data_IF_917069555336
#
_entry.id   IF_917069555336
#
_cell.length_a   1.000
_cell.length_b   1.000
_cell.length_c   1.000
_cell.angle_alpha   90.00
_cell.angle_beta   90.00
_cell.angle_gamma   90.00
#
_symmetry.space_group_name_H-M   'P 1'
#
loop_
_entity.id
_entity.type
_entity.pdbx_description
1 polymer ?
#
# COMPACT_ATOMS: atom_id res chain seq x y z
N UNK A 1 -12.47 34.11 21.04
CA UNK A 1 -12.87 33.52 21.66
C UNK A 1 -12.54 31.83 21.11
N UNK A 2 -11.88 30.72 21.27
CA UNK A 2 -11.42 29.83 20.96
C UNK A 2 -12.62 28.77 20.77
N UNK A 3 -13.84 28.45 19.54
CA UNK A 3 -14.53 27.42 19.77
C UNK A 3 -13.48 26.38 19.40
N UNK A 4 -13.61 25.34 20.70
CA UNK A 4 -13.07 24.01 20.37
C UNK A 4 -14.14 23.06 20.05
N UNK A 5 -14.71 22.47 18.64
CA UNK A 5 -15.33 21.65 18.32
C UNK A 5 -14.91 20.33 18.48
N UNK A 6 -14.96 19.93 19.78
CA UNK A 6 -15.19 18.28 19.57
C UNK A 6 -16.36 17.48 18.91
N UNK A 7 -15.35 17.03 17.66
CA UNK A 7 -15.90 16.04 16.84
C UNK A 7 -15.81 14.80 17.77
N UNK A 8 -17.34 14.55 17.95
CA UNK A 8 -17.72 13.14 18.51
C UNK A 8 -17.44 11.73 18.08
N UNK A 9 -16.79 10.96 18.03
CA UNK A 9 -16.39 9.76 17.39
C UNK A 9 -17.78 8.79 17.07
N UNK A 10 -18.20 8.92 15.94
CA UNK A 10 -19.45 7.99 15.59
C UNK A 10 -19.01 7.14 15.01
N UNK A 11 -18.91 5.94 15.90
CA UNK A 11 -18.66 4.37 15.51
C UNK A 11 -19.86 4.00 14.50
N UNK A 12 -20.68 3.90 14.58
CA UNK A 12 -22.07 3.49 13.62
C UNK A 12 -22.48 4.84 12.63
N UNK A 13 -21.95 3.68 11.02
CA UNK A 13 -22.63 4.38 10.15
C UNK A 13 -24.09 4.45 10.01
N UNK A 14 -25.12 5.25 9.94
CA UNK A 14 -26.25 5.23 9.80
C UNK A 14 -26.89 5.73 8.14
N UNK A 15 -27.63 4.73 7.54
CA UNK A 15 -27.83 5.14 5.95
C UNK A 15 -28.59 6.06 6.02
N UNK A 16 -28.67 7.20 5.49
CA UNK A 16 -29.57 7.85 5.18
C UNK A 16 -29.53 8.51 3.79
N UNK A 17 -30.59 7.77 2.83
CA UNK A 17 -30.80 8.09 1.75
C UNK A 17 -29.22 7.54 1.20
N UNK A 18 -28.77 8.33 -0.20
CA UNK A 18 -27.86 7.96 -1.01
C UNK A 18 -26.12 8.13 -0.04
N UNK A 19 -26.45 8.91 1.09
CA UNK A 19 -25.20 9.50 2.16
C UNK A 19 -25.03 8.06 3.19
N UNK A 20 -23.91 7.71 3.09
CA UNK A 20 -23.59 6.63 4.36
C UNK A 20 -22.88 7.61 4.90
N UNK A 21 -23.44 7.64 6.32
CA UNK A 21 -22.40 8.69 7.20
C UNK A 21 -21.86 7.72 8.09
N UNK A 22 -20.39 6.82 7.69
CA UNK A 22 -19.68 6.15 8.28
C UNK A 22 -18.19 6.39 7.45
N UNK A 23 -17.40 6.52 8.35
CA UNK A 23 -16.22 6.57 8.03
C UNK A 23 -16.16 5.17 7.74
N UNK A 24 -16.00 4.40 6.34
CA UNK A 24 -15.47 3.36 5.05
C UNK A 24 -14.42 2.54 6.04
N UNK A 25 -13.43 3.17 6.37
CA UNK A 25 -11.92 3.28 6.94
C UNK A 25 -12.05 2.06 8.38
N UNK A 26 -13.06 2.86 9.08
CA UNK A 26 -13.45 2.45 10.56
C UNK A 26 -13.69 0.55 10.19
N UNK A 27 -14.47 0.63 9.17
CA UNK A 27 -14.85 -0.80 8.50
C UNK A 27 -13.91 -1.56 8.49
N UNK A 28 -12.82 -1.27 7.44
CA UNK A 28 -11.87 -2.26 7.27
C UNK A 28 -10.64 -2.28 8.52
N UNK A 29 -10.29 -1.36 9.03
CA UNK A 29 -9.60 -1.12 10.55
C UNK A 29 -10.08 -2.36 11.69
N UNK A 30 -11.85 -1.95 11.72
CA UNK A 30 -12.04 -3.02 12.55
C UNK A 30 -12.45 -4.55 12.13
N UNK A 31 -12.50 -4.66 10.90
CA UNK A 31 -12.21 -6.31 10.25
C UNK A 31 -10.89 -6.83 10.85
N UNK A 32 -9.94 -5.79 10.49
CA UNK A 32 -8.72 -5.91 10.63
C UNK A 32 -8.35 -6.37 12.00
N UNK A 33 -9.17 -5.49 13.26
CA UNK A 33 -8.30 -5.50 14.19
C UNK A 33 -9.42 -6.52 15.20
N UNK A 34 -10.72 -7.35 14.75
CA UNK A 34 -11.13 -8.31 14.68
C UNK A 34 -10.58 -9.46 14.55
N UNK A 35 -10.02 -9.83 13.61
CA UNK A 35 -8.76 -10.54 13.05
C UNK A 35 -7.96 -10.48 13.93
N UNK A 36 -7.39 -10.45 13.96
CA UNK A 36 -5.92 -10.12 14.84
C UNK A 36 -6.60 -10.99 16.78
N UNK A 37 -7.76 -9.91 17.09
CA UNK A 37 -7.80 -9.92 18.40
C UNK A 37 -8.56 -11.92 18.12
N UNK A 38 -9.21 -12.70 16.71
CA UNK A 38 -9.57 -13.99 16.85
C UNK A 38 -8.17 -14.52 16.38
N UNK A 39 -7.10 -14.12 15.86
CA UNK A 39 -5.88 -14.90 16.17
C UNK A 39 -5.49 -15.13 17.70
N UNK A 40 -5.22 -14.18 17.87
CA UNK A 40 -4.72 -14.12 19.47
C UNK A 40 -5.20 -15.09 20.69
N UNK A 41 -6.78 -15.09 20.44
CA UNK A 41 -7.70 -15.80 21.25
C UNK A 41 -7.30 -17.21 20.90
N UNK A 42 -7.20 -17.91 19.39
CA UNK A 42 -6.61 -18.88 18.87
C UNK A 42 -5.04 -19.37 19.80
N UNK A 43 -4.59 -18.37 19.51
CA UNK A 43 -3.04 -18.65 20.02
C UNK A 43 -3.23 -18.66 21.36
N UNK A 44 -4.01 -17.95 22.57
CA UNK A 44 -3.97 -17.86 23.80
C UNK A 44 -4.85 -19.27 24.38
N UNK A 45 -5.77 -19.66 23.48
CA UNK A 45 -6.68 -20.79 24.22
C UNK A 45 -5.57 -21.91 24.20
N UNK A 46 -5.06 -21.96 22.54
CA UNK A 46 -4.40 -23.50 21.96
C UNK A 46 -3.00 -23.38 23.41
N UNK A 47 -2.39 -21.87 23.76
CA UNK A 47 -1.63 -22.31 24.75
C UNK A 47 -1.98 -22.57 26.39
N UNK A 48 -3.04 -22.33 26.46
CA UNK A 48 -3.56 -22.90 27.75
C UNK A 48 -3.55 -24.45 27.62
N UNK A 49 -4.18 -25.25 26.51
CA UNK A 49 -4.22 -26.56 26.51
C UNK A 49 -3.29 -27.34 27.03
N UNK A 50 -2.12 -26.50 25.80
CA UNK A 50 -0.72 -27.50 25.76
C UNK A 50 -0.10 -27.45 27.14
N UNK A 51 -0.49 -25.96 27.70
CA UNK A 51 0.25 -25.75 29.20
C UNK A 51 -0.59 -26.68 30.20
N UNK A 52 -1.56 -27.26 30.39
CA UNK A 52 -2.10 -27.69 30.94
C UNK A 52 -1.74 -29.29 30.80
N UNK A 53 -1.77 -29.25 29.64
CA UNK A 53 -1.00 -31.31 29.16
C UNK A 53 0.57 -30.91 29.92
N UNK A 54 1.41 -30.20 29.75
CA UNK A 54 2.89 -30.24 30.11
C UNK A 54 2.79 -30.02 31.35
N UNK A 55 2.21 -29.06 32.13
CA UNK A 55 2.72 -29.11 33.68
C UNK A 55 1.46 -29.67 34.54
N UNK A 56 0.28 -29.63 34.08
CA UNK A 56 -1.16 -30.60 35.12
C UNK A 56 -1.15 -32.04 35.14
N UNK A 57 0.16 -32.88 35.30
CA UNK A 57 -0.46 -33.85 34.48
C UNK A 57 -0.62 -35.21 35.48
N UNK A 58 -1.02 -34.13 37.07
CA UNK A 58 -1.63 -34.81 38.11
C UNK A 58 -3.50 -34.54 37.99
N UNK A 59 -3.51 -33.70 37.26
CA UNK A 59 -5.00 -32.47 37.04
C UNK A 59 -5.70 -32.22 35.53
N UNK A 60 -5.33 -33.36 35.15
CA UNK A 60 -5.72 -33.36 33.34
C UNK A 60 -6.84 -33.02 33.22
N UNK A 61 -7.65 -32.02 33.02
CA UNK A 61 -9.07 -32.03 32.71
C UNK A 61 -9.67 -32.60 31.34
N UNK A 62 -8.26 -32.80 30.36
CA UNK A 62 -8.56 -33.60 29.17
C UNK A 62 -7.64 -34.72 29.01
N UNK A 63 -7.56 -35.92 29.18
CA UNK A 63 -6.88 -36.87 28.51
C UNK A 63 -6.50 -36.77 27.27
N UNK A 64 -4.68 -37.18 26.82
CA UNK A 64 -4.80 -37.00 25.57
C UNK A 64 -5.58 -38.21 24.86
N UNK A 65 -6.38 -37.63 23.96
CA UNK A 65 -6.98 -38.68 23.01
C UNK A 65 -7.91 -37.67 22.55
N UNK A 66 -9.11 -38.18 21.80
CA UNK A 66 -10.10 -37.66 20.89
C UNK A 66 -10.18 -36.68 21.09
N UNK A 67 -10.94 -36.31 22.28
CA UNK A 67 -11.46 -34.90 22.75
C UNK A 67 -10.41 -33.65 23.11
N UNK A 68 -8.97 -33.89 23.29
CA UNK A 68 -7.98 -33.47 23.46
C UNK A 68 -7.74 -32.56 21.69
N UNK A 69 -7.47 -33.71 20.92
CA UNK A 69 -7.21 -33.28 19.56
C UNK A 69 -8.07 -32.35 18.77
N UNK A 70 -9.76 -32.93 18.94
CA UNK A 70 -10.62 -31.82 18.80
C UNK A 70 -10.89 -30.43 19.30
N UNK A 71 -10.04 -30.44 20.41
CA UNK A 71 -10.57 -28.96 21.25
C UNK A 71 -9.04 -28.26 20.42
N UNK A 72 -8.03 -29.10 20.13
CA UNK A 72 -6.75 -28.53 19.94
C UNK A 72 -7.44 -28.22 18.23
N UNK A 73 -7.92 -28.55 17.89
CA UNK A 73 -7.89 -28.48 15.71
C UNK A 73 -8.84 -26.87 16.04
N UNK A 74 -10.17 -27.34 16.84
CA UNK A 74 -10.55 -25.83 17.18
C UNK A 74 -9.85 -24.68 17.96
N UNK A 75 -8.98 -24.68 18.41
CA UNK A 75 -8.15 -23.60 18.80
C UNK A 75 -7.17 -23.12 17.69
N UNK A 76 -6.75 -24.26 16.84
CA UNK A 76 -5.95 -24.02 16.02
C UNK A 76 -6.69 -23.41 14.66
N UNK A 77 -7.99 -23.63 14.81
CA UNK A 77 -8.65 -22.91 13.35
C UNK A 77 -8.92 -21.58 13.73
N UNK A 78 -9.20 -21.34 14.63
CA UNK A 78 -9.35 -19.74 15.45
C UNK A 78 -8.49 -19.25 14.74
N UNK A 79 -6.85 -19.78 14.94
CA UNK A 79 -5.69 -18.98 14.74
C UNK A 79 -5.43 -18.50 13.22
N UNK A 80 -5.92 -20.07 12.73
CA UNK A 80 -5.42 -20.03 10.73
C UNK A 80 -6.91 -18.90 10.54
N UNK A 81 -7.77 -19.12 11.28
CA UNK A 81 -8.91 -17.81 10.34
C UNK A 81 -8.59 -16.59 10.92
N UNK A 82 -8.03 -16.51 12.11
CA UNK A 82 -7.70 -14.42 12.17
C UNK A 82 -6.25 -14.72 11.74
N UNK A 83 -5.15 -15.21 11.10
CA UNK A 83 -4.29 -15.30 10.39
C UNK A 83 -5.03 -15.12 8.90
N UNK A 84 -5.38 -15.59 8.11
CA UNK A 84 -5.84 -15.96 6.55
C UNK A 84 -6.97 -14.29 6.38
N UNK A 85 -7.44 -14.15 7.23
CA UNK A 85 -8.46 -12.67 7.91
C UNK A 85 -8.29 -11.50 8.16
N UNK A 86 -7.18 -11.51 8.69
CA UNK A 86 -6.13 -10.50 8.81
C UNK A 86 -5.46 -9.79 7.44
N UNK A 87 -4.51 -10.83 6.77
CA UNK A 87 -3.91 -10.99 6.30
C UNK A 87 -4.40 -10.88 4.74
N UNK A 88 -5.72 -11.45 4.43
CA UNK A 88 -6.46 -10.86 3.30
C UNK A 88 -7.14 -9.51 3.07
N UNK A 89 -7.36 -8.70 4.54
CA UNK A 89 -7.42 -7.19 4.92
C UNK A 89 -6.54 -6.45 4.85
N UNK A 90 -5.24 -6.99 5.08
CA UNK A 90 -3.69 -5.86 5.11
C UNK A 90 -3.81 -5.80 3.84
N UNK A 91 -3.73 -7.43 3.38
CA UNK A 91 -3.32 -7.32 1.34
C UNK A 91 -4.02 -6.57 0.62
N UNK A 92 -5.59 -6.50 0.91
CA UNK A 92 -6.76 -5.79 -0.11
C UNK A 92 -6.59 -3.97 0.10
N UNK A 93 -6.06 -3.88 1.24
CA UNK A 93 -5.50 -2.04 1.11
C UNK A 93 -4.67 -1.74 0.87
N UNK A 94 -3.50 -2.88 0.89
CA UNK A 94 -1.85 -2.81 0.57
C UNK A 94 -1.84 -2.93 -0.73
N UNK A 95 -2.42 -3.75 -1.77
CA UNK A 95 -2.37 -4.11 -3.11
C UNK A 95 -3.56 -3.21 -3.40
N UNK A 96 -3.46 -2.22 -4.19
CA UNK A 96 -4.49 -0.98 -5.13
C UNK A 96 -5.15 -1.65 -5.66
N UNK A 97 -5.69 -1.32 -6.29
CA UNK A 97 -7.15 -1.62 -7.03
C UNK A 97 -6.54 -1.50 -8.53
N UNK A 98 -5.51 -1.42 -9.26
CA UNK A 98 -4.84 -1.54 -10.41
C UNK A 98 -3.67 -2.52 -10.23
N UNK A 99 -3.47 -3.21 -9.35
CA UNK A 99 -2.77 -4.61 -9.47
C UNK A 99 -3.99 -5.88 -9.59
N UNK A 100 -5.34 -5.82 -8.58
CA UNK A 100 -6.03 -6.25 -8.73
C UNK A 100 -6.37 -6.85 -9.77
N UNK A 101 -6.98 -5.65 -10.84
CA UNK A 101 -7.25 -5.65 -12.06
C UNK A 101 -6.03 -6.66 -13.38
N UNK A 102 -4.97 -5.69 -12.81
CA UNK A 102 -4.04 -6.86 -13.63
C UNK A 102 -3.78 -8.29 -13.08
N UNK A 103 -4.45 -8.42 -11.58
CA UNK A 103 -4.01 -9.99 -11.67
C UNK A 103 -5.28 -10.76 -11.58
N UNK A 104 -6.36 -10.57 -11.76
CA UNK A 104 -7.55 -10.77 -12.51
C UNK A 104 -7.38 -10.67 -13.76
N UNK A 105 -6.85 -9.96 -14.56
CA UNK A 105 -6.82 -10.13 -16.06
C UNK A 105 -5.94 -10.81 -16.57
N UNK A 106 -4.77 -11.27 -15.98
CA UNK A 106 -3.89 -12.52 -16.12
C UNK A 106 -4.38 -13.97 -15.84
N UNK A 107 -5.79 -13.73 -15.26
CA UNK A 107 -6.31 -15.15 -14.69
C UNK A 107 -7.48 -15.52 -16.27
N UNK A 108 -7.93 -14.33 -16.51
CA UNK A 108 -8.98 -14.45 -17.68
C UNK A 108 -8.66 -14.02 -19.53
N UNK A 109 -7.37 -13.85 -19.40
CA UNK A 109 -6.99 -13.27 -21.43
C UNK A 109 -6.29 -14.50 -21.44
N UNK A 110 -6.40 -15.87 -21.98
CA UNK A 110 -6.04 -16.41 -22.30
C UNK A 110 -4.94 -15.72 -23.59
N UNK A 111 -3.47 -16.17 -23.17
CA UNK A 111 -2.45 -15.39 -23.77
C UNK A 111 -2.76 -16.07 -25.45
N UNK A 112 -3.73 -15.19 -26.69
CA UNK A 112 -3.63 -15.26 -27.92
C UNK A 112 -2.58 -15.90 -28.56
N UNK A 113 -2.26 -17.18 -28.96
CA UNK A 113 -1.79 -18.27 -29.79
C UNK A 113 -1.88 -17.74 -30.73
N UNK A 114 -0.86 -17.38 -31.23
CA UNK A 114 -0.04 -16.65 -32.62
C UNK A 114 -1.14 -16.94 -33.98
N UNK A 115 -1.81 -15.36 -34.42
CA UNK A 115 -2.81 -15.37 -35.59
C UNK A 115 -2.16 -13.93 -36.25
N UNK A 116 -1.08 -14.25 -37.65
CA UNK A 116 -0.78 -13.56 -38.40
C UNK A 116 -1.97 -12.11 -39.03
N UNK A 117 -1.15 -11.24 -38.57
CA UNK A 117 -1.08 -9.64 -39.37
C UNK A 117 -0.12 -9.05 -39.01
N UNK A 118 0.83 -8.40 -40.03
CA UNK A 118 2.16 -7.87 -40.00
C UNK A 118 2.02 -6.17 -40.29
N UNK A 119 1.11 -5.77 -39.45
CA UNK A 119 1.42 -4.53 -38.67
C UNK A 119 2.69 -3.54 -38.51
N UNK A 120 3.37 -3.41 -38.98
CA UNK A 120 5.08 -2.80 -39.48
C UNK A 120 5.38 -2.46 -38.34
N UNK A 121 5.88 -3.00 -37.35
CA UNK A 121 6.25 -2.37 -36.02
C UNK A 121 6.53 -1.25 -36.53
N UNK A 122 6.78 -0.29 -35.61
CA UNK A 122 8.22 1.24 -35.38
C UNK A 122 9.28 0.16 -35.13
N UNK A 123 10.28 0.50 -35.45
CA UNK A 123 11.52 -0.33 -34.98
C UNK A 123 11.94 0.47 -33.48
N UNK A 124 12.20 -0.61 -32.55
CA UNK A 124 11.95 -0.36 -30.60
C UNK A 124 13.67 0.49 -30.97
N UNK A 125 13.45 1.92 -30.44
CA UNK A 125 14.38 2.51 -30.19
C UNK A 125 15.30 1.76 -28.96
N UNK A 126 16.44 0.94 -28.98
CA UNK A 126 16.86 -0.15 -28.18
C UNK A 126 16.81 0.19 -26.33
N UNK A 127 16.95 1.53 -25.84
CA UNK A 127 16.91 2.23 -25.12
C UNK A 127 15.57 2.99 -24.33
N UNK A 128 14.60 2.93 -24.86
CA UNK A 128 13.46 3.93 -24.48
C UNK A 128 12.52 2.76 -23.89
N UNK A 129 12.01 3.05 -23.14
CA UNK A 129 11.10 2.09 -22.49
C UNK A 129 9.94 1.96 -23.24
N UNK A 130 9.08 0.55 -23.26
CA UNK A 130 8.22 0.63 -23.98
C UNK A 130 6.80 1.22 -23.76
N UNK A 131 5.87 2.35 -24.30
CA UNK A 131 5.05 3.21 -24.09
C UNK A 131 3.81 2.27 -23.71
N UNK A 132 3.96 0.99 -24.52
CA UNK A 132 2.60 0.24 -24.19
C UNK A 132 2.39 -0.57 -22.67
N UNK A 133 3.58 -0.22 -21.77
CA UNK A 133 3.14 -1.11 -20.46
C UNK A 133 2.53 0.11 -19.92
N UNK A 134 1.93 1.37 -20.28
CA UNK A 134 1.70 2.33 -19.42
C UNK A 134 0.02 2.49 -20.36
N UNK A 135 -0.11 2.01 -21.62
CA UNK A 135 -1.60 2.21 -22.10
C UNK A 135 -2.34 1.52 -21.74
N UNK A 136 -1.98 0.29 -21.01
CA UNK A 136 -3.16 -1.21 -20.92
C UNK A 136 -4.47 -0.58 -20.33
N UNK A 137 -5.06 1.07 -19.96
CA UNK A 137 -6.20 1.45 -19.66
C UNK A 137 -6.40 2.69 -20.08
N UNK A 138 -7.72 2.41 -20.97
CA UNK A 138 -8.03 3.81 -21.35
C UNK A 138 -8.39 4.45 -20.30
N UNK A 139 -8.61 5.94 -20.47
CA UNK A 139 -8.96 6.75 -19.61
C UNK A 139 -10.46 7.00 -19.69
N UNK A 140 -11.24 7.54 -18.82
CA UNK A 140 -12.49 7.87 -18.78
C UNK A 140 -13.40 9.11 -18.89
N UNK A 141 -11.90 10.62 -19.21
CA UNK A 141 -12.27 11.34 -19.89
C UNK A 141 -11.29 11.55 -20.97
N UNK A 142 -9.92 11.48 -20.77
CA UNK A 142 -9.01 11.32 -21.40
C UNK A 142 -8.15 10.48 -22.19
N UNK A 143 -7.54 9.99 -22.97
CA UNK A 143 -7.05 9.07 -23.85
C UNK A 143 -6.39 8.06 -22.49
N UNK A 144 -5.79 8.35 -22.29
CA UNK A 144 -4.69 7.34 -21.23
C UNK A 144 -5.07 7.52 -19.98
N UNK A 145 -5.26 6.43 -18.98
CA UNK A 145 -4.61 6.09 -17.47
C UNK A 145 -3.25 5.90 -17.04
N UNK A 146 -3.04 6.71 -16.30
CA UNK A 146 -1.16 6.23 -15.85
C UNK A 146 -1.62 5.72 -14.61
N UNK A 147 -1.05 4.42 -14.79
CA UNK A 147 -1.00 3.38 -13.36
C UNK A 147 -0.16 4.08 -12.60
N UNK A 148 -0.50 3.73 -11.29
CA UNK A 148 0.01 4.33 -9.99
C UNK A 148 0.89 3.35 -9.86
N UNK A 149 2.54 4.01 -9.08
CA UNK A 149 3.65 3.86 -8.73
C UNK A 149 3.55 3.46 -7.06
N UNK A 150 3.37 2.17 -6.56
CA UNK A 150 2.59 2.16 -5.29
C UNK A 150 4.18 2.84 -4.47
N UNK A 151 4.66 3.27 -3.94
CA UNK A 151 5.76 3.14 -2.53
C UNK A 151 5.67 1.89 -2.22
N UNK A 152 7.19 1.64 -1.84
CA UNK A 152 6.87 0.19 -1.18
C UNK A 152 6.77 -0.31 -0.30
N UNK A 153 5.51 -0.69 0.20
CA UNK A 153 4.91 -1.20 1.17
C UNK A 153 5.34 -2.47 1.79
N UNK A 154 6.30 -2.32 1.46
CA UNK A 154 7.09 -4.07 2.20
C UNK A 154 7.22 -3.33 3.36
N UNK A 155 7.57 -2.21 4.16
CA UNK A 155 7.89 -2.22 5.30
C UNK A 155 6.67 -1.89 6.30
N UNK A 156 5.24 -1.77 5.77
CA UNK A 156 4.05 -2.11 6.64
C UNK A 156 3.91 -3.95 6.76
N UNK A 157 4.08 -4.68 5.62
CA UNK A 157 3.71 -6.01 5.94
C UNK A 157 4.80 -6.24 6.68
N UNK A 158 6.23 -6.09 6.53
CA UNK A 158 7.15 -6.54 7.45
C UNK A 158 6.92 -6.17 8.95
N UNK A 159 6.15 -5.27 8.95
CA UNK A 159 5.99 -5.07 10.48
C UNK A 159 5.08 -5.29 11.33
N UNK A 160 3.83 -5.94 9.88
CA UNK A 160 2.64 -6.43 10.21
C UNK A 160 2.84 -8.10 10.89
N UNK A 161 3.79 -8.62 10.24
CA UNK A 161 4.29 -10.20 10.40
C UNK A 161 5.19 -9.88 11.72
N UNK A 162 5.76 -8.80 12.36
CA UNK A 162 6.54 -8.72 13.56
C UNK A 162 5.70 -8.68 14.38
N UNK A 163 4.91 -7.50 13.94
CA UNK A 163 3.26 -7.32 15.87
C UNK A 163 3.09 -8.16 15.34
N UNK A 164 2.58 -9.50 14.62
CA UNK A 164 1.84 -10.63 14.88
C UNK A 164 2.36 -11.54 15.62
N UNK A 165 3.39 -11.80 14.82
CA UNK A 165 4.61 -13.50 16.02
C UNK A 165 4.88 -12.64 16.80
N UNK A 166 5.89 -11.53 17.54
CA UNK A 166 5.66 -10.92 18.44
C UNK A 166 4.55 -11.31 19.27
N UNK A 167 3.58 -10.75 19.16
CA UNK A 167 2.35 -10.62 20.09
C UNK A 167 1.19 -12.27 20.41
N UNK A 168 1.80 -13.62 19.39
CA UNK A 168 2.01 -14.33 19.66
C UNK A 168 2.50 -15.05 20.62
N UNK A 169 4.32 -14.93 20.13
CA UNK A 169 4.71 -15.82 21.32
C UNK A 169 4.81 -14.80 23.05
N UNK A 170 4.55 -13.81 23.07
CA UNK A 170 4.26 -12.84 24.37
C UNK A 170 2.93 -14.04 24.94
N UNK A 171 1.80 -13.92 23.76
CA UNK A 171 0.87 -14.68 24.40
C UNK A 171 0.58 -15.75 25.52
N UNK A 172 1.72 -16.78 24.64
CA UNK A 172 2.00 -17.88 25.51
C UNK A 172 3.28 -18.20 26.31
N UNK A 173 3.86 -16.92 26.84
CA UNK A 173 4.56 -16.64 28.08
C UNK A 173 3.91 -16.13 29.22
N UNK A 174 2.93 -15.92 28.66
CA UNK A 174 2.06 -15.19 29.34
C UNK A 174 0.78 -15.75 30.46
N UNK A 175 0.73 -17.09 29.37
CA UNK A 175 0.17 -18.41 29.59
C UNK A 175 0.81 -19.22 30.82
N UNK A 176 2.05 -19.18 30.52
CA UNK A 176 3.28 -20.06 31.08
C UNK A 176 3.41 -19.00 32.36
N UNK A 177 2.94 -17.89 32.73
CA UNK A 177 3.42 -17.18 34.20
C UNK A 177 1.85 -17.16 35.05
N UNK A 178 0.82 -17.24 34.18
CA UNK A 178 -0.49 -17.16 34.40
C UNK A 178 -0.54 -18.47 35.21
N UNK A 179 -0.65 -19.89 34.69
CA UNK A 179 0.18 -21.36 35.24
C UNK A 179 0.41 -21.56 35.99
N UNK A 180 1.65 -20.92 36.53
CA UNK A 180 2.87 -20.81 37.68
C UNK A 180 2.11 -19.84 38.90
N UNK A 181 1.62 -18.90 38.29
CA UNK A 181 1.14 -17.91 39.33
C UNK A 181 -0.10 -19.04 40.10
N UNK A 182 -0.63 -19.25 39.43
CA UNK A 182 -2.40 -20.24 39.49
C UNK A 182 -1.61 -21.39 40.72
N UNK A 183 -0.26 -21.52 40.58
CA UNK A 183 -0.19 -23.04 41.31
C UNK A 183 0.84 -22.04 42.59
N UNK A 184 0.83 -21.11 43.20
CA UNK A 184 1.29 -20.30 44.22
C UNK A 184 3.01 -20.18 43.79
N UNK A 185 3.46 -20.71 42.46
CA UNK A 185 4.95 -20.28 42.32
C UNK A 185 5.12 -19.11 41.29
N UNK A 186 6.09 -17.92 41.91
CA UNK A 186 5.49 -16.76 40.97
C UNK A 186 7.22 -16.90 40.07
N UNK A 187 7.23 -17.09 38.78
CA UNK A 187 8.13 -16.97 38.55
C UNK A 187 8.99 -15.65 38.00
N UNK A 188 10.01 -15.12 38.73
CA UNK A 188 10.39 -13.55 38.93
C UNK A 188 10.94 -13.69 37.76
N UNK A 189 12.11 -14.65 37.47
CA UNK A 189 12.76 -14.59 35.73
C UNK A 189 11.78 -14.44 34.45
N UNK A 190 10.69 -15.10 34.52
CA UNK A 190 9.48 -14.64 33.86
C UNK A 190 8.92 -13.27 33.87
N UNK A 191 8.54 -13.23 34.65
CA UNK A 191 7.62 -12.22 35.08
C UNK A 191 8.47 -10.61 34.28
N UNK A 192 10.49 -10.57 34.93
CA UNK A 192 11.23 -9.94 34.62
C UNK A 192 11.38 -9.72 33.33
N UNK A 193 11.13 -10.69 32.24
CA UNK A 193 11.30 -10.92 31.15
C UNK A 193 10.16 -10.47 30.15
N UNK A 194 8.51 -10.79 30.91
CA UNK A 194 6.89 -10.45 30.00
C UNK A 194 7.20 -8.96 30.12
N UNK A 195 8.17 -8.05 30.99
CA UNK A 195 7.57 -6.63 31.33
C UNK A 195 8.28 -6.20 29.96
N UNK A 196 9.20 -6.39 29.18
CA UNK A 196 9.68 -5.44 28.25
C UNK A 196 9.19 -6.51 27.02
N UNK A 197 8.85 -7.86 27.06
CA UNK A 197 8.06 -8.06 26.11
C UNK A 197 7.10 -8.06 25.70
N UNK A 198 5.81 -7.39 26.67
CA UNK A 198 4.89 -6.67 26.23
C UNK A 198 4.89 -5.58 25.82
N UNK A 199 5.78 -4.65 26.64
CA UNK A 199 6.16 -3.34 26.06
C UNK A 199 6.21 -3.41 24.44
N UNK A 200 7.21 -4.30 24.20
CA UNK A 200 7.18 -4.69 22.97
C UNK A 200 6.34 -4.83 22.05
N UNK A 201 5.21 -5.50 22.03
CA UNK A 201 4.39 -6.47 21.57
C UNK A 201 3.44 -5.02 21.89
N UNK A 202 2.86 -4.30 21.94
CA UNK A 202 2.44 -3.54 22.54
C UNK A 202 2.79 -2.18 21.36
N UNK A 203 3.76 -1.89 21.63
CA UNK A 203 4.23 -0.59 20.60
C UNK A 203 4.64 -0.94 19.26
N UNK A 204 4.93 -2.51 18.83
CA UNK A 204 4.86 -3.01 17.18
C UNK A 204 3.16 -3.21 16.89
N UNK A 205 2.34 -3.22 17.31
CA UNK A 205 0.69 -3.35 16.94
C UNK A 205 0.13 -2.05 17.02
N UNK A 206 0.79 -1.12 17.85
CA UNK A 206 0.19 0.56 17.86
C UNK A 206 1.10 1.07 16.49
N UNK A 207 2.49 0.65 16.24
CA UNK A 207 3.17 1.06 15.18
C UNK A 207 2.10 0.52 13.86
N UNK A 208 2.19 -0.33 14.11
CA UNK A 208 1.56 -1.46 12.62
C UNK A 208 -0.11 -0.58 12.28
N UNK A 209 -0.90 -0.65 13.33
CA UNK A 209 -2.22 -0.33 12.89
C UNK A 209 -2.45 1.53 13.25
N UNK A 210 -1.21 2.64 13.31
CA UNK A 210 -1.07 3.65 12.83
C UNK A 210 -0.17 3.78 12.00
N UNK A 211 0.65 2.53 11.23
CA UNK A 211 0.67 2.86 9.79
C UNK A 211 -0.15 2.13 8.64
N UNK A 212 -1.06 1.08 9.07
CA UNK A 212 -2.47 1.35 8.55
C UNK A 212 -3.17 1.75 8.25
N UNK A 213 -3.26 2.52 9.26
CA UNK A 213 -4.59 3.99 9.11
C UNK A 213 -4.39 4.87 8.06
N UNK A 214 -2.68 5.23 7.64
CA UNK A 214 -2.29 6.25 7.33
C UNK A 214 -2.27 5.80 5.61
N UNK A 215 -1.87 4.30 5.86
CA UNK A 215 -2.46 3.42 4.54
C UNK A 215 -3.97 3.85 3.60
N UNK A 216 -4.88 3.15 4.69
CA UNK A 216 -6.28 3.71 4.50
C UNK A 216 -6.73 4.61 4.33
N UNK A 217 -6.79 5.82 4.38
CA UNK A 217 -7.10 7.44 4.68
C UNK A 217 -7.21 7.80 3.61
N UNK A 218 -6.51 7.62 2.67
CA UNK A 218 -6.17 8.84 1.23
C UNK A 218 -6.90 7.70 0.43
N UNK A 219 -8.06 8.27 -0.01
CA UNK A 219 -8.76 7.73 -1.54
C UNK A 219 -7.93 7.60 -2.37
N UNK A 220 -7.88 6.94 -3.80
CA UNK A 220 -7.20 6.26 -4.65
C UNK A 220 -7.08 7.78 -5.57
N UNK A 221 -5.94 8.17 -5.99
CA UNK A 221 -5.60 9.56 -7.08
C UNK A 221 -5.74 8.36 -8.39
N UNK A 222 -6.33 9.10 -9.32
CA UNK A 222 -6.06 8.54 -10.47
C UNK A 222 -6.00 9.71 -11.30
N UNK A 223 -4.61 9.45 -12.45
CA UNK A 223 -4.42 10.48 -13.23
C UNK A 223 -4.43 10.44 -14.65
N UNK A 224 -5.05 10.78 -15.28
CA UNK A 224 -5.50 10.44 -16.99
C UNK A 224 -4.66 11.63 -18.08
N UNK A 225 -3.99 11.14 -18.93
CA UNK A 225 -3.09 12.24 -20.34
C UNK A 225 -4.22 12.52 -21.56
N UNK A 226 -3.80 13.24 -22.03
CA UNK A 226 -4.91 13.26 -23.45
C UNK A 226 -3.61 12.45 -24.01
N UNK A 227 -2.13 12.57 -24.35
CA UNK A 227 -1.65 11.71 -25.49
C UNK A 227 0.21 10.90 -24.39
N UNK A 228 0.34 9.98 -25.01
CA UNK A 228 1.72 9.69 -24.71
C UNK A 228 2.20 8.80 -26.30
N UNK A 229 3.27 8.61 -26.52
CA UNK A 229 4.31 9.39 -25.65
C UNK A 229 4.79 10.86 -25.77
N UNK A 230 5.15 11.56 -24.26
CA UNK A 230 5.09 12.63 -23.92
C UNK A 230 6.65 13.36 -25.50
N UNK A 231 6.49 14.53 -25.89
CA UNK A 231 7.25 15.27 -26.88
C UNK A 231 7.65 16.60 -26.61
N UNK A 232 8.95 16.82 -26.04
CA UNK A 232 9.74 18.51 -26.00
C UNK A 232 8.98 18.62 -26.62
N UNK A 233 8.75 20.48 -25.99
CA UNK A 233 8.37 21.53 -26.37
C UNK A 233 7.15 21.46 -26.71
N UNK A 234 5.79 20.25 -26.49
CA UNK A 234 4.56 19.75 -26.68
C UNK A 234 3.78 20.29 -25.40
N UNK A 235 2.91 21.36 -25.65
CA UNK A 235 1.39 21.08 -24.86
C UNK A 235 0.81 20.02 -24.21
N UNK A 236 0.56 19.24 -23.24
CA UNK A 236 -0.71 18.58 -23.39
C UNK A 236 -1.24 18.68 -21.64
N UNK A 237 -2.89 17.99 -22.14
CA UNK A 237 -3.85 18.12 -20.69
C UNK A 237 -3.99 16.80 -20.12
N UNK A 238 -3.93 17.15 -18.49
CA UNK A 238 -3.70 16.38 -17.76
C UNK A 238 -4.84 16.58 -16.66
N UNK A 239 -5.79 15.02 -16.26
CA UNK A 239 -6.65 15.59 -15.45
C UNK A 239 -6.39 14.33 -13.94
N UNK A 240 -6.31 15.25 -13.32
CA UNK A 240 -6.11 14.79 -11.89
C UNK A 240 -7.46 14.71 -10.88
N UNK A 241 -8.01 13.26 -10.49
CA UNK A 241 -9.33 13.39 -9.79
C UNK A 241 -8.75 11.98 -8.31
N UNK A 242 -9.24 13.17 -7.50
CA UNK A 242 -8.84 12.36 -6.20
C UNK A 242 -10.46 12.08 -5.39
N UNK A 243 -10.31 10.80 -5.30
CA UNK A 243 -11.71 10.10 -4.53
C UNK A 243 -11.01 10.04 -3.14
N UNK A 244 -12.36 9.84 -2.51
CA UNK A 244 -12.33 9.32 -1.36
C UNK A 244 -12.95 10.62 0.01
N UNK A 245 -12.90 10.42 0.99
CA UNK A 245 -13.79 11.80 1.84
C UNK A 245 -12.93 12.16 2.51
N UNK A 246 -11.86 13.26 2.41
CA UNK A 246 -10.84 14.22 3.43
C UNK A 246 -11.02 15.31 2.47
N UNK A 247 -10.28 16.14 3.52
CA UNK A 247 -10.05 17.83 3.76
C UNK A 247 -8.97 17.91 3.29
N UNK A 248 -8.71 18.33 2.15
CA UNK A 248 -7.33 18.47 1.50
C UNK A 248 -7.11 20.14 2.30
N UNK A 249 -5.69 20.43 2.60
CA UNK A 249 -5.03 21.32 2.75
C UNK A 249 -4.51 21.80 1.52
N UNK A 250 -3.76 21.51 0.95
CA UNK A 250 -3.26 21.77 -0.34
C UNK A 250 -2.87 20.52 -1.10
N UNK A 251 -3.10 20.04 -2.73
CA UNK A 251 -2.85 19.45 -3.45
C UNK A 251 -2.09 20.05 -4.78
N UNK A 252 -0.48 19.52 -4.90
CA UNK A 252 0.02 20.06 -5.93
C UNK A 252 0.16 18.91 -6.79
N UNK A 253 0.69 19.39 -8.29
CA UNK A 253 0.77 18.04 -9.02
C UNK A 253 2.24 18.84 -9.59
N UNK A 254 3.26 17.86 -10.23
CA UNK A 254 4.23 18.23 -10.20
C UNK A 254 4.86 17.21 -11.21
N UNK A 255 5.35 17.21 -12.84
CA UNK A 255 6.35 16.69 -13.37
C UNK A 255 7.73 16.80 -13.18
N UNK A 256 7.89 15.42 -12.80
CA UNK A 256 9.64 15.27 -12.25
C UNK A 256 10.54 14.63 -13.38
N UNK A 257 11.23 14.78 -13.52
CA UNK A 257 12.77 13.94 -14.15
C UNK A 257 13.68 13.56 -12.85
N UNK A 258 13.76 12.10 -12.85
CA UNK A 258 14.35 11.34 -11.75
C UNK A 258 15.78 10.47 -12.73
N UNK A 259 16.80 10.58 -12.43
CA UNK A 259 18.30 10.00 -12.76
C UNK A 259 18.52 8.81 -11.95
N UNK A 260 18.77 7.80 -12.41
CA UNK A 260 18.98 6.52 -10.99
C UNK A 260 19.77 5.78 -11.99
N UNK A 261 21.25 6.28 -11.29
CA UNK A 261 22.41 5.23 -11.40
C UNK A 261 22.62 4.64 -10.54
N UNK A 262 23.18 3.20 -11.00
CA UNK A 262 23.75 1.89 -10.37
C UNK A 262 25.00 1.62 -10.57
N UNK A 263 26.57 2.34 -9.57
CA UNK A 263 27.45 1.50 -9.47
C UNK A 263 28.04 0.86 -8.85
N UNK A 264 29.10 0.54 -8.56
CA UNK A 264 29.91 -0.61 -7.83
C UNK A 264 30.40 0.03 -6.84
N UNK A 265 30.09 -0.31 -5.62
CA UNK A 265 31.13 0.36 -4.41
C UNK A 265 31.86 -0.64 -3.76
N UNK A 266 33.22 -1.05 -4.40
CA UNK A 266 33.84 -1.97 -3.89
C UNK A 266 32.98 -3.48 -4.41
N UNK A 267 32.66 -4.24 -3.78
CA UNK A 267 31.91 -5.91 -4.14
C UNK A 267 30.43 -5.37 -3.85
N UNK A 268 29.70 -4.37 -3.43
CA UNK A 268 28.28 -4.24 -3.08
C UNK A 268 27.83 -2.91 -4.26
N UNK A 269 26.72 -3.70 -4.55
CA UNK A 269 26.05 -2.72 -5.56
C UNK A 269 25.44 -1.54 -5.07
N UNK A 270 25.20 -0.45 -5.71
CA UNK A 270 25.02 0.57 -4.81
C UNK A 270 23.63 1.22 -5.75
N UNK A 271 22.53 1.47 -5.70
CA UNK A 271 21.47 2.45 -6.33
C UNK A 271 21.51 3.51 -6.13
N UNK A 272 21.57 4.40 -6.74
CA UNK A 272 21.73 6.44 -6.16
C UNK A 272 20.03 6.79 -7.59
N UNK A 273 19.38 7.35 -6.64
CA UNK A 273 18.27 8.02 -7.49
C UNK A 273 17.89 9.96 -7.06
N UNK A 274 18.48 10.46 -8.15
CA UNK A 274 18.31 11.54 -7.80
C UNK A 274 17.29 12.51 -8.54
N UNK A 275 16.60 13.38 -7.79
CA UNK A 275 15.05 14.26 -9.14
C UNK A 275 16.18 15.77 -9.59
N UNK A 276 16.23 15.31 -11.03
CA UNK A 276 17.02 16.00 -11.74
C UNK A 276 16.23 17.37 -12.15
N UNK A 277 15.01 17.39 -12.36
CA UNK A 277 14.21 18.60 -12.65
C UNK A 277 12.77 17.96 -11.85
N UNK A 278 12.31 19.38 -11.64
CA UNK A 278 11.17 19.61 -11.01
C UNK A 278 10.13 20.25 -10.70
N UNK A 279 8.85 19.97 -12.23
CA UNK A 279 7.95 21.44 -12.40
C UNK A 279 6.52 21.66 -11.78
N UNK A 280 6.10 22.56 -10.70
CA UNK A 280 4.64 22.06 -10.84
C UNK A 280 4.22 22.41 -11.52
N UNK A 281 2.86 21.88 -11.88
CA UNK A 281 2.01 21.83 -12.89
C UNK A 281 0.79 22.82 -12.72
N UNK A 282 0.09 22.35 -11.75
CA UNK A 282 -1.00 22.94 -10.94
C UNK A 282 -0.37 22.67 -8.97
N UNK A 283 -1.11 23.90 -8.30
CA UNK A 283 -1.57 23.61 -7.05
C UNK A 283 -2.99 23.86 -6.88
N UNK A 284 -3.90 23.05 -6.12
CA UNK A 284 -5.02 23.65 -5.51
C UNK A 284 -5.08 23.57 -4.16
N UNK A 285 -5.70 24.70 -3.88
CA UNK A 285 -6.05 25.06 -1.83
C UNK A 285 -6.33 23.79 -0.98
N UNK A 286 -7.12 24.68 -0.02
CA UNK A 286 -8.29 24.10 0.67
C UNK A 286 -8.92 23.50 -0.20
N UNK A 287 -9.95 22.35 0.12
CA UNK A 287 -10.68 21.55 -0.40
C UNK A 287 -11.77 20.30 0.43
N UNK A 288 -12.91 20.23 0.02
CA UNK A 288 -13.37 19.29 1.00
C UNK A 288 -14.34 18.09 -0.24
N UNK A 289 -13.54 16.75 -0.30
CA UNK A 289 -13.58 15.85 -1.05
C UNK A 289 -14.82 15.26 -0.14
N UNK A 290 -15.93 15.19 -0.90
CA UNK A 290 -16.97 14.02 0.09
C UNK A 290 -17.21 12.76 -1.13
N UNK A 291 -18.08 12.13 -0.74
CA UNK A 291 -18.46 10.56 -1.52
C UNK A 291 -19.39 11.09 -2.92
N UNK A 292 -19.05 10.62 -3.84
CA UNK A 292 -19.19 10.99 -5.51
C UNK A 292 -18.98 12.07 -5.77
N UNK A 293 -18.73 13.19 -5.25
CA UNK A 293 -17.78 14.90 -5.65
C UNK A 293 -16.39 14.62 -5.60
N UNK A 294 -15.72 13.59 -5.98
CA UNK A 294 -14.14 13.64 -6.00
C UNK A 294 -13.87 14.84 -6.70
N UNK A 295 -12.84 15.52 -6.18
CA UNK A 295 -11.67 16.53 -6.61
C UNK A 295 -11.48 16.56 -7.33
N UNK A 296 -11.61 16.96 -8.68
CA UNK A 296 -11.13 17.20 -10.19
C UNK A 296 -10.03 18.41 -10.55
N UNK A 297 -9.07 17.96 -10.85
CA UNK A 297 -7.82 19.57 -11.37
C UNK A 297 -7.71 18.63 -13.12
N UNK A 298 -8.34 19.91 -13.91
CA UNK A 298 -8.17 20.13 -15.26
C UNK A 298 -6.88 20.79 -15.26
N UNK A 299 -5.81 20.30 -15.80
CA UNK A 299 -4.68 21.80 -16.44
C UNK A 299 -4.19 21.39 -17.37
N UNK A 300 -3.20 22.13 -17.88
CA UNK A 300 -2.35 22.06 -19.17
C UNK A 300 -0.33 21.99 -18.47
N UNK A 301 0.19 21.42 -19.14
CA UNK A 301 1.57 21.61 -19.22
C UNK A 301 2.09 21.74 -20.05
N UNK A 302 3.68 22.27 -20.70
CA UNK A 302 4.53 22.19 -21.83
C UNK A 302 5.86 21.34 -20.98
N UNK A 303 5.70 20.48 -21.63
CA UNK A 303 7.73 19.74 -21.71
C UNK A 303 8.36 20.64 -22.35
N UNK A 304 9.24 20.71 -21.21
CA UNK A 304 10.66 21.73 -21.13
C UNK A 304 11.27 21.45 -22.93
N UNK A 305 11.47 22.13 -23.42
CA UNK A 305 12.16 22.00 -25.17
C UNK A 305 13.64 21.10 -24.98
N UNK A 306 14.30 21.56 -23.72
CA UNK A 306 15.70 20.85 -23.29
C UNK A 306 15.49 19.66 -22.69
N UNK A 307 14.27 19.20 -22.13
CA UNK A 307 13.80 17.93 -21.35
C UNK A 307 14.49 16.48 -22.30
N UNK A 308 15.29 16.39 -21.23
CA UNK A 308 16.00 14.51 -21.58
C UNK A 308 15.16 13.71 -22.14
N UNK A 309 15.40 12.86 -23.17
CA UNK A 309 14.55 11.49 -22.95
C UNK A 309 14.23 10.48 -22.17
N UNK A 310 13.47 10.09 -22.12
CA UNK A 310 13.37 8.64 -21.04
C UNK A 310 14.42 7.72 -21.64
N UNK A 311 15.10 7.08 -20.27
CA UNK A 311 16.55 6.26 -21.06
C UNK A 311 16.53 4.87 -20.28
N UNK A 312 16.83 3.82 -20.51
CA UNK A 312 16.78 2.61 -19.64
C UNK A 312 18.10 1.78 -20.21
N UNK A 313 18.98 1.71 -19.56
CA UNK A 313 20.11 0.46 -20.07
C UNK A 313 20.42 0.33 -18.35
N UNK A 314 21.53 -0.94 -18.77
CA UNK A 314 21.88 -1.73 -17.57
C UNK A 314 21.92 -1.38 -15.82
N UNK A 315 22.56 0.01 -16.17
CA UNK A 315 23.48 0.82 -14.64
C UNK A 315 22.56 2.21 -15.06
N UNK A 316 22.37 2.42 -15.39
CA UNK A 316 21.63 4.02 -15.75
C UNK A 316 20.20 4.33 -16.38
N UNK A 317 19.70 5.20 -15.80
CA UNK A 317 17.99 4.81 -16.52
C UNK A 317 17.61 6.50 -15.95
N UNK A 318 16.70 7.26 -16.71
CA UNK A 318 16.20 8.36 -16.63
C UNK A 318 14.36 8.03 -17.32
N UNK A 319 13.78 8.44 -15.72
CA UNK A 319 12.56 8.23 -15.46
C UNK A 319 11.79 9.45 -15.16
N UNK A 320 10.49 9.56 -16.04
CA UNK A 320 9.82 10.83 -16.05
C UNK A 320 8.54 10.56 -15.57
N UNK A 321 7.89 11.21 -14.88
CA UNK A 321 6.58 11.04 -13.90
C UNK A 321 6.17 12.34 -13.52
N UNK A 322 4.69 12.01 -13.44
CA UNK A 322 3.45 12.67 -12.93
C UNK A 322 3.53 12.82 -11.31
N UNK A 323 3.92 12.99 -10.48
CA UNK A 323 3.79 13.64 -8.65
C UNK A 323 2.84 14.41 -8.23
N UNK A 324 1.98 13.74 -7.75
CA UNK A 324 0.29 14.38 -7.08
C UNK A 324 0.96 13.95 -5.50
N UNK A 325 1.39 15.04 -5.24
CA UNK A 325 1.27 15.43 -3.72
C UNK A 325 0.29 16.12 -2.69
N UNK A 326 -0.39 15.57 -1.59
CA UNK A 326 -1.34 15.76 -1.24
C UNK A 326 -0.97 16.10 0.47
N UNK A 327 -1.25 17.49 0.81
CA UNK A 327 -1.76 17.47 2.94
C UNK A 327 -3.14 17.33 3.05
N UNK A 328 -3.42 16.41 3.95
CA UNK A 328 -4.91 16.32 4.14
C UNK A 328 -5.14 16.64 6.07
N UNK A 329 -6.51 17.21 5.93
CA UNK A 329 -6.67 17.32 7.54
C UNK A 329 -6.36 16.12 8.34
N UNK A 330 -5.57 16.05 9.39
CA UNK A 330 -5.72 14.86 10.24
C UNK A 330 -5.30 13.19 9.38
N UNK A 331 -4.70 13.60 8.63
CA UNK A 331 -3.46 12.63 7.45
C UNK A 331 -2.44 12.98 7.37
N UNK A 332 -1.33 12.45 7.25
CA UNK A 332 -0.56 12.85 6.58
C UNK A 332 -0.08 13.27 5.72
N UNK A 333 0.76 13.78 4.98
CA UNK A 333 1.19 14.10 3.65
C UNK A 333 1.42 12.98 3.17
N UNK A 334 0.88 12.73 1.62
CA UNK A 334 1.19 11.66 0.69
C UNK A 334 1.45 12.30 -0.71
N UNK A 335 2.10 11.45 -0.67
CA UNK A 335 3.14 11.57 -2.84
C UNK A 335 2.65 10.21 -3.29
N UNK A 336 2.01 10.41 -4.41
CA UNK A 336 1.68 9.49 -5.66
C UNK A 336 2.47 9.47 -6.83
N UNK A 337 3.38 8.75 -7.31
CA UNK A 337 4.20 8.89 -8.75
C UNK A 337 3.11 8.06 -9.57
N UNK A 338 3.04 8.86 -11.01
CA UNK A 338 2.58 8.36 -12.23
C UNK A 338 3.21 8.26 -13.38
N UNK A 339 4.35 7.65 -13.54
CA UNK A 339 4.84 6.98 -14.50
C UNK A 339 4.58 7.64 -15.50
N UNK A 340 5.53 8.08 -16.40
CA UNK A 340 5.38 8.63 -18.20
C UNK A 340 6.62 8.84 -18.78
N UNK A 341 6.34 8.33 -20.57
CA UNK A 341 7.33 7.88 -21.40
C UNK A 341 7.83 9.88 -21.57
N UNK A 342 8.71 10.06 -21.90
CA UNK A 342 9.31 11.15 -22.98
C UNK A 342 9.82 10.93 -24.03
N UNK A 343 10.07 11.20 -25.32
CA UNK A 343 10.57 10.86 -26.22
C UNK A 343 11.80 11.83 -26.87
N UNK A 344 12.66 11.36 -27.61
CA UNK A 344 13.70 12.42 -27.89
C UNK A 344 12.92 13.51 -28.84
N UNK A 345 13.46 14.67 -28.58
CA UNK A 345 13.12 15.95 -29.54
C UNK A 345 13.13 15.63 -30.86
N UNK A 346 12.53 16.13 -32.02
CA UNK A 346 12.20 15.89 -33.30
C UNK A 346 13.47 15.85 -33.80
N UNK A 347 14.23 17.24 -33.51
CA UNK A 347 15.24 17.91 -33.79
C UNK A 347 16.68 16.50 -33.42
N UNK A 348 16.93 15.67 -32.95
CA UNK A 348 17.51 14.63 -32.47
C UNK A 348 17.32 13.36 -32.93
N UNK A 349 15.77 13.27 -33.76
CA UNK A 349 14.96 12.59 -34.71
C UNK A 349 15.58 12.17 -35.67
N UNK A 350 15.53 13.41 -36.47
CA UNK A 350 16.02 13.78 -37.45
C UNK A 350 17.37 13.35 -37.93
N UNK A 351 18.25 13.67 -36.67
CA UNK A 351 19.77 13.52 -36.49
C UNK A 351 20.09 11.63 -36.71
N UNK A 352 19.50 11.28 -35.80
CA UNK A 352 19.23 9.97 -35.75
C UNK A 352 18.98 8.93 -36.92
N UNK A 353 17.97 9.62 -37.84
CA UNK A 353 18.10 9.30 -38.82
C UNK A 353 18.55 9.02 -40.10
N UNK A 354 19.26 9.94 -40.08
CA UNK A 354 20.11 10.86 -41.01
C UNK A 354 22.06 9.66 -41.03
N UNK A 355 21.96 9.03 -39.91
CA UNK A 355 23.21 8.71 -39.51
C UNK A 355 22.53 6.75 -39.76
#
# INVERSE_FOLDING_TARGET
MKTKWKARLRLWGKKRGGRMSGWWFIGSLGEALFFAIVFLIGVFLSAILISWQLMSQSTQPLKVGYGFWLFLGVCLSFAVLGIVGFWYRVLKVVTSDEHREVIGKRGIIPEPLSGSHPMKKPTPVPSIPDVRRFTDSPGARLAYRLPSQIPENGALVALGIFAMAWSAMIAVFVVMAADAYLRSSVPWQLVFLLIPGIYVAIRSARLFFRSFIRTLGIGSTTVEIEDLPLIPGREYRLEVVQYGRLVIKKIAVRLECQEESTYHFGTDLRTERQTVFSQEIASHGRDRIDWGYPLRLECSFCVPEDAMHSFQSKHNAIHWKIVVDGEANRWPSYSRSFPVVVYPSSRLSQAIVAS
#
